data_IF_358282773343
#
_entry.id   IF_358282773343
#
_cell.length_a   1.000
_cell.length_b   1.000
_cell.length_c   1.000
_cell.angle_alpha   90.00
_cell.angle_beta   90.00
_cell.angle_gamma   90.00
#
_symmetry.space_group_name_H-M   'P 1'
#
loop_
_entity.id
_entity.type
_entity.pdbx_description
1 polymer ?
#
# COMPACT_ATOMS: atom_id res chain seq x y z
N UNK A 1 -13.30 -34.85 -36.55
CA UNK A 1 -13.53 -35.02 -34.99
C UNK A 1 -14.08 -36.21 -34.99
N UNK A 2 -13.01 -37.39 -34.38
CA UNK A 2 -13.00 -38.31 -33.91
C UNK A 2 -13.98 -38.45 -32.63
N UNK A 3 -15.32 -39.52 -32.80
CA UNK A 3 -16.01 -39.07 -31.49
C UNK A 3 -15.97 -40.03 -30.53
N UNK A 4 -15.04 -41.28 -30.83
CA UNK A 4 -14.74 -42.33 -30.08
C UNK A 4 -13.31 -42.08 -28.99
N UNK A 5 -13.09 -40.81 -29.20
CA UNK A 5 -11.67 -40.54 -28.30
C UNK A 5 -11.74 -39.82 -27.28
N UNK A 6 -11.50 -39.94 -25.98
CA UNK A 6 -11.84 -39.33 -24.74
C UNK A 6 -10.47 -38.41 -24.98
N UNK A 7 -11.11 -36.74 -25.02
CA UNK A 7 -10.30 -35.83 -24.74
C UNK A 7 -9.61 -35.61 -23.16
N UNK A 8 -8.16 -35.50 -23.39
CA UNK A 8 -7.82 -35.64 -22.06
C UNK A 8 -7.77 -33.81 -22.40
N UNK A 9 -7.47 -33.25 -20.89
CA UNK A 9 -7.16 -31.87 -20.39
C UNK A 9 -5.74 -31.93 -20.35
N UNK A 10 -5.17 -32.46 -20.54
CA UNK A 10 -3.63 -31.56 -21.09
C UNK A 10 -2.73 -33.38 -21.42
N UNK A 11 -1.81 -32.81 -21.97
CA UNK A 11 -1.18 -33.98 -22.99
C UNK A 11 1.17 -33.79 -22.33
N UNK A 12 1.06 -33.26 -21.72
CA UNK A 12 2.00 -33.11 -20.35
C UNK A 12 2.33 -32.46 -19.21
N UNK A 13 2.68 -32.98 -18.46
CA UNK A 13 3.12 -32.48 -17.12
C UNK A 13 3.20 -31.20 -16.94
N UNK A 14 3.86 -30.03 -18.06
CA UNK A 14 4.02 -28.60 -17.85
C UNK A 14 2.53 -27.81 -18.39
N UNK A 15 1.69 -28.57 -18.92
CA UNK A 15 0.36 -28.26 -18.99
C UNK A 15 -0.55 -28.48 -18.15
N UNK A 16 -0.49 -29.57 -17.31
CA UNK A 16 -0.93 -30.23 -16.42
C UNK A 16 -0.62 -29.00 -14.95
N UNK A 17 0.74 -28.55 -15.03
CA UNK A 17 0.86 -27.89 -13.47
C UNK A 17 0.55 -25.95 -14.31
N UNK A 18 0.04 -26.00 -15.45
CA UNK A 18 -0.19 -24.55 -15.83
C UNK A 18 -1.89 -25.06 -15.22
N UNK A 19 -2.72 -26.18 -15.76
CA UNK A 19 -4.00 -26.30 -15.30
C UNK A 19 -4.47 -26.04 -13.95
N UNK A 20 -3.86 -26.49 -13.48
CA UNK A 20 -3.82 -26.96 -12.21
C UNK A 20 -3.49 -25.57 -11.19
N UNK A 21 -2.09 -24.70 -11.82
CA UNK A 21 -2.16 -23.01 -11.14
C UNK A 21 -3.72 -22.53 -11.67
N UNK A 22 -4.52 -22.32 -12.96
CA UNK A 22 -5.32 -21.77 -13.16
C UNK A 22 -6.90 -22.63 -12.27
N UNK A 23 -6.90 -23.29 -11.63
CA UNK A 23 -7.78 -24.46 -11.21
C UNK A 23 -8.17 -24.03 -9.51
N UNK A 24 -6.64 -23.48 -9.06
CA UNK A 24 -6.39 -23.20 -7.74
C UNK A 24 -6.59 -21.53 -7.46
N UNK A 25 -6.49 -20.66 -8.58
CA UNK A 25 -7.02 -19.34 -9.28
C UNK A 25 -8.50 -19.33 -8.96
N UNK A 26 -9.23 -19.96 -9.25
CA UNK A 26 -10.77 -20.19 -9.93
C UNK A 26 -11.27 -20.89 -8.28
N UNK A 27 -10.65 -21.82 -7.86
CA UNK A 27 -11.27 -22.03 -6.58
C UNK A 27 -11.23 -20.78 -5.68
N UNK A 28 -10.17 -20.82 -5.00
CA UNK A 28 -9.92 -19.41 -4.27
C UNK A 28 -11.10 -18.29 -4.80
N UNK A 29 -11.30 -17.52 -6.09
CA UNK A 29 -12.14 -16.56 -6.27
C UNK A 29 -13.49 -16.64 -5.81
N UNK A 30 -13.90 -18.34 -6.29
CA UNK A 30 -15.26 -18.62 -6.14
C UNK A 30 -15.39 -19.18 -4.17
N UNK A 31 -14.47 -19.61 -3.60
CA UNK A 31 -14.39 -19.27 -1.78
C UNK A 31 -14.76 -17.81 -1.42
N UNK A 32 -13.58 -16.61 -2.21
CA UNK A 32 -14.16 -15.80 -1.56
C UNK A 32 -15.55 -14.95 -1.58
N UNK A 33 -16.13 -15.56 -3.13
CA UNK A 33 -17.35 -14.98 -3.28
C UNK A 33 -18.49 -15.48 -2.31
N UNK A 34 -18.04 -16.98 -1.83
CA UNK A 34 -18.71 -17.69 -0.97
C UNK A 34 -18.44 -16.70 0.25
N UNK A 35 -17.74 -16.56 0.74
CA UNK A 35 -17.33 -16.01 1.93
C UNK A 35 -17.88 -14.52 2.22
N UNK A 36 -18.14 -13.74 0.85
CA UNK A 36 -18.76 -12.92 1.13
C UNK A 36 -20.35 -12.69 1.80
N UNK A 37 -21.04 -13.90 0.86
CA UNK A 37 -22.20 -14.43 0.62
C UNK A 37 -22.46 -14.77 1.74
N UNK A 38 -21.88 -15.39 2.82
CA UNK A 38 -22.21 -16.13 4.20
C UNK A 38 -22.05 -14.88 5.09
N UNK A 39 -20.86 -13.78 4.43
CA UNK A 39 -20.87 -12.52 5.55
C UNK A 39 -22.17 -11.62 5.73
N UNK A 40 -22.48 -11.26 4.19
CA UNK A 40 -23.45 -10.35 4.03
C UNK A 40 -24.91 -10.90 4.74
N UNK A 41 -25.15 -12.25 4.84
CA UNK A 41 -26.06 -12.70 5.57
C UNK A 41 -26.04 -13.34 7.16
N UNK A 42 -24.80 -12.57 7.55
CA UNK A 42 -24.59 -12.59 8.80
C UNK A 42 -24.06 -14.06 9.52
N UNK A 43 -23.81 -15.05 8.60
CA UNK A 43 -23.54 -16.38 9.17
C UNK A 43 -22.23 -16.66 9.78
N UNK A 44 -21.32 -15.18 9.55
CA UNK A 44 -19.72 -15.35 9.98
C UNK A 44 -19.68 -14.42 10.78
N UNK A 45 -19.13 -14.09 12.27
CA UNK A 45 -18.51 -12.82 13.08
C UNK A 45 -17.58 -11.93 12.48
N UNK A 46 -18.06 -10.66 12.05
CA UNK A 46 -16.98 -9.70 11.95
C UNK A 46 -15.44 -10.18 11.87
N UNK A 47 -15.32 -10.33 13.18
CA UNK A 47 -13.83 -10.69 13.30
C UNK A 47 -13.18 -12.27 12.39
N UNK A 48 -13.35 -12.89 12.35
CA UNK A 48 -13.37 -14.37 11.29
C UNK A 48 -13.46 -14.25 9.89
N UNK A 49 -14.28 -13.26 9.41
CA UNK A 49 -14.60 -12.75 8.10
C UNK A 49 -12.98 -12.51 7.74
N UNK A 50 -12.96 -10.55 8.26
CA UNK A 50 -11.80 -9.85 8.12
C UNK A 50 -10.57 -10.99 8.14
N UNK A 51 -10.32 -11.88 8.75
CA UNK A 51 -9.25 -12.97 9.28
C UNK A 51 -9.16 -13.73 7.73
N UNK A 52 -10.12 -14.29 7.38
CA UNK A 52 -10.25 -15.37 6.05
C UNK A 52 -10.19 -14.32 5.04
N UNK A 53 -10.73 -13.41 4.57
CA UNK A 53 -11.01 -12.51 4.15
C UNK A 53 -9.65 -12.18 3.70
N UNK A 54 -8.74 -11.15 4.01
CA UNK A 54 -7.83 -11.16 4.31
C UNK A 54 -6.18 -12.21 4.15
N UNK A 55 -6.67 -13.09 4.16
CA UNK A 55 -5.61 -14.09 4.04
C UNK A 55 -6.38 -14.63 2.48
N UNK A 56 -7.39 -15.10 2.19
CA UNK A 56 -7.99 -15.33 0.64
C UNK A 56 -7.52 -14.48 -0.41
N UNK A 57 -7.28 -13.09 -0.60
CA UNK A 57 -6.97 -11.88 -1.07
C UNK A 57 -5.28 -11.89 -1.41
N UNK A 58 -4.62 -12.37 -0.12
CA UNK A 58 -3.57 -12.15 -0.17
C UNK A 58 -2.86 -14.02 -1.21
N UNK A 59 -3.85 -14.85 -1.12
CA UNK A 59 -3.56 -16.00 -1.48
C UNK A 59 -3.53 -16.09 -3.24
N UNK A 60 -4.50 -15.06 -3.39
CA UNK A 60 -5.31 -14.85 -4.92
C UNK A 60 -4.39 -14.46 -5.52
N UNK A 61 -3.25 -13.24 -4.76
CA UNK A 61 -2.43 -12.91 -5.76
C UNK A 61 -1.53 -13.17 -5.82
N UNK A 62 -0.66 -14.61 -4.84
CA UNK A 62 -0.02 -15.24 -5.02
C UNK A 62 -0.44 -16.19 -6.01
N UNK A 63 -1.39 -16.76 -6.13
CA UNK A 63 -2.09 -17.52 -7.25
C UNK A 63 -1.77 -16.97 -8.71
N UNK A 64 -2.53 -15.46 -8.86
CA UNK A 64 -2.23 -15.44 -10.18
C UNK A 64 -1.18 -15.15 -10.40
N UNK A 65 0.22 -14.77 -9.93
CA UNK A 65 1.49 -14.82 -10.14
C UNK A 65 1.57 -16.12 -10.90
N UNK A 66 1.08 -16.63 -10.38
CA UNK A 66 1.17 -18.36 -11.11
C UNK A 66 0.67 -19.09 -12.11
N UNK A 67 -0.39 -17.57 -12.68
CA UNK A 67 -0.66 -18.00 -14.10
C UNK A 67 0.05 -16.98 -14.53
N UNK A 68 0.72 -16.86 -15.61
CA UNK A 68 1.21 -16.13 -16.56
C UNK A 68 0.60 -15.22 -17.66
N UNK A 69 0.78 -13.79 -17.83
CA UNK A 69 0.47 -13.31 -19.10
C UNK A 69 -1.40 -13.40 -18.85
N UNK A 70 -2.08 -13.20 -17.82
CA UNK A 70 -3.35 -12.81 -17.80
C UNK A 70 -3.77 -11.93 -16.43
N UNK A 71 -4.56 -11.06 -16.40
CA UNK A 71 -5.08 -10.45 -15.42
C UNK A 71 -6.07 -10.69 -14.80
N UNK A 72 -6.30 -10.14 -13.55
CA UNK A 72 -7.48 -11.14 -12.67
C UNK A 72 -9.18 -11.04 -13.50
N UNK A 73 -9.30 -9.77 -14.70
CA UNK A 73 -10.27 -9.48 -15.58
C UNK A 73 -10.25 -10.19 -16.66
N UNK A 74 -9.36 -10.42 -17.33
CA UNK A 74 -8.55 -11.17 -18.47
C UNK A 74 -9.58 -12.98 -17.96
N UNK A 75 -8.97 -13.38 -16.60
CA UNK A 75 -9.18 -14.64 -16.16
C UNK A 75 -10.52 -14.86 -16.14
N UNK A 76 -11.24 -14.00 -15.61
CA UNK A 76 -12.54 -14.25 -15.32
C UNK A 76 -13.16 -13.87 -16.42
N UNK A 77 -13.54 -13.10 -17.00
CA UNK A 77 -13.72 -13.00 -18.69
C UNK A 77 -13.39 -14.45 -19.56
N UNK A 78 -12.06 -15.09 -19.44
CA UNK A 78 -12.13 -16.49 -20.06
C UNK A 78 -12.69 -17.51 -19.62
N UNK A 79 -13.29 -17.74 -18.10
CA UNK A 79 -13.08 -18.70 -17.70
C UNK A 79 -15.17 -18.21 -16.94
N UNK A 80 -15.23 -17.52 -17.24
CA UNK A 80 -16.58 -17.13 -17.22
C UNK A 80 -17.59 -17.15 -15.83
N UNK A 81 -16.40 -16.30 -15.12
CA UNK A 81 -16.45 -16.50 -13.74
C UNK A 81 -17.40 -15.61 -13.37
N UNK A 82 -18.77 -15.92 -12.29
CA UNK A 82 -19.86 -14.87 -11.63
C UNK A 82 -19.41 -15.32 -10.54
N UNK A 83 -18.90 -14.18 -9.97
CA UNK A 83 -18.30 -13.49 -8.65
C UNK A 83 -18.21 -12.32 -8.20
N UNK A 84 -19.34 -11.71 -8.74
CA UNK A 84 -19.86 -9.89 -8.41
C UNK A 84 -19.17 -9.51 -7.37
N UNK A 85 -19.24 -10.24 -5.77
CA UNK A 85 -18.95 -9.73 -4.55
C UNK A 85 -17.27 -9.86 -4.24
N UNK A 86 -16.89 -11.28 -4.59
CA UNK A 86 -14.98 -10.99 -4.98
C UNK A 86 -14.70 -10.41 -5.60
N UNK A 87 -14.99 -10.25 -6.98
CA UNK A 87 -14.63 -9.10 -7.76
C UNK A 87 -14.38 -7.77 -7.36
N UNK A 88 -14.99 -7.28 -6.58
CA UNK A 88 -15.11 -6.03 -5.59
C UNK A 88 -14.55 -5.95 -4.55
N UNK A 89 -13.89 -7.15 -3.62
CA UNK A 89 -13.30 -6.65 -2.95
C UNK A 89 -11.96 -7.23 -2.98
N UNK A 90 -11.80 -7.91 -4.53
CA UNK A 90 -10.12 -8.30 -4.74
C UNK A 90 -9.95 -6.51 -5.52
N UNK A 91 -10.76 -5.75 -6.13
CA UNK A 91 -10.31 -4.62 -6.90
C UNK A 91 -9.74 -3.67 -5.11
N UNK A 92 -10.94 -3.81 -4.46
CA UNK A 92 -10.61 -3.03 -3.17
C UNK A 92 -9.13 -3.36 -2.17
N UNK A 93 -9.00 -4.53 -2.24
CA UNK A 93 -7.67 -5.25 -1.73
C UNK A 93 -7.62 -5.78 -0.16
N UNK A 94 -9.22 -5.15 0.60
CA UNK A 94 -9.47 -5.34 1.87
C UNK A 94 -10.78 -5.82 2.17
N UNK A 95 -11.01 -6.66 3.19
CA UNK A 95 -12.18 -6.83 3.82
C UNK A 95 -13.16 -5.65 4.11
N UNK A 96 -14.57 -6.13 3.47
CA UNK A 96 -15.82 -4.74 3.61
C UNK A 96 -15.50 -4.44 5.43
N UNK A 97 -15.20 -4.93 6.36
CA UNK A 97 -14.96 -4.62 7.90
C UNK A 97 -13.66 -3.32 7.84
N UNK A 98 -12.55 -3.32 7.12
CA UNK A 98 -11.88 -2.67 7.06
C UNK A 98 -12.17 -1.66 6.64
N UNK A 99 -12.84 -0.37 7.16
CA UNK A 99 -13.25 0.82 6.31
C UNK A 99 -12.17 1.65 5.89
N UNK A 100 -12.06 2.26 4.33
CA UNK A 100 -11.07 3.05 4.62
C UNK A 100 -10.72 4.17 5.81
N UNK A 101 -9.17 4.13 5.77
CA UNK A 101 -8.35 5.14 7.09
C UNK A 101 -8.55 6.25 6.25
N UNK A 102 -9.28 6.64 5.28
CA UNK A 102 -9.48 8.10 5.16
C UNK A 102 -9.70 9.12 6.34
N UNK A 103 -10.35 8.83 7.27
CA UNK A 103 -10.29 9.83 7.97
C UNK A 103 -9.00 9.85 9.15
N UNK A 104 -7.90 8.78 8.77
CA UNK A 104 -6.63 8.78 9.62
C UNK A 104 -5.73 9.34 8.61
N UNK A 105 -6.00 9.32 7.22
CA UNK A 105 -5.11 9.80 6.28
C UNK A 105 -5.18 11.10 6.06
N UNK A 106 -6.52 11.78 6.08
CA UNK A 106 -6.88 13.18 5.72
C UNK A 106 -6.09 13.54 7.49
N UNK A 107 -6.52 12.76 8.23
CA UNK A 107 -5.50 13.41 9.88
C UNK A 107 -3.89 12.90 9.59
N UNK A 108 -3.53 12.21 8.52
CA UNK A 108 -2.04 12.20 8.41
C UNK A 108 -1.25 13.32 7.57
N UNK A 109 -2.44 13.55 6.76
CA UNK A 109 -1.79 14.55 5.17
C UNK A 109 -1.77 15.81 6.04
N UNK A 110 -2.94 16.40 6.99
CA UNK A 110 -3.03 17.42 7.94
C UNK A 110 -1.41 17.42 8.83
N UNK A 111 -1.10 16.03 9.54
CA UNK A 111 0.07 16.59 10.10
C UNK A 111 0.90 16.82 9.86
N UNK A 112 1.65 15.66 8.59
CA UNK A 112 2.26 15.92 7.41
C UNK A 112 2.83 17.15 7.04
N UNK A 113 1.67 17.79 6.63
CA UNK A 113 1.62 18.91 6.05
C UNK A 113 1.96 20.37 6.95
N UNK A 114 1.55 20.44 8.44
CA UNK A 114 2.03 21.22 9.40
C UNK A 114 3.25 21.20 10.00
N UNK A 115 3.94 19.89 9.35
CA UNK A 115 4.93 19.50 9.99
C UNK A 115 5.97 19.86 8.96
N UNK A 116 5.57 19.95 7.83
CA UNK A 116 6.68 20.04 7.00
C UNK A 116 6.74 21.98 6.76
N UNK A 117 5.60 22.47 7.32
CA UNK A 117 5.38 23.84 7.21
C UNK A 117 6.85 24.68 8.32
N UNK A 118 5.93 23.97 9.72
CA UNK A 118 6.64 24.52 10.94
C UNK A 118 8.08 23.83 11.04
N UNK A 119 8.33 22.74 10.42
CA UNK A 119 10.38 22.66 9.94
C UNK A 119 11.08 24.06 9.36
N UNK A 120 10.12 23.94 7.72
CA UNK A 120 10.58 25.15 7.16
C UNK A 120 10.61 26.65 7.87
N UNK A 121 9.37 26.90 8.62
CA UNK A 121 9.70 27.67 9.36
C UNK A 121 10.51 28.15 10.39
N UNK A 122 11.10 27.34 11.35
CA UNK A 122 11.81 27.30 12.46
C UNK A 122 13.40 27.20 11.49
N UNK A 123 13.66 27.13 10.28
CA UNK A 123 14.82 26.94 9.85
C UNK A 123 14.94 28.45 9.05
N UNK A 124 13.94 29.17 8.75
CA UNK A 124 13.39 30.66 7.80
C UNK A 124 13.59 31.65 9.16
N UNK A 125 12.97 31.69 10.33
CA UNK A 125 13.38 32.36 11.37
C UNK A 125 14.96 32.25 12.28
N UNK A 126 15.80 31.21 11.61
CA UNK A 126 17.20 31.04 12.13
C UNK A 126 17.19 30.29 13.11
N UNK A 127 16.31 29.33 13.83
CA UNK A 127 16.66 27.85 14.46
C UNK A 127 17.13 27.04 13.95
N UNK A 128 18.87 26.79 14.55
CA UNK A 128 19.57 26.21 14.31
C UNK A 128 19.43 24.82 15.36
N UNK A 129 19.51 25.05 16.15
CA UNK A 129 19.68 24.07 17.65
C UNK A 129 19.36 22.67 17.13
N UNK A 130 19.98 21.68 17.67
CA UNK A 130 19.19 20.66 17.19
C UNK A 130 18.19 19.90 18.04
N UNK A 131 18.11 20.36 19.34
CA UNK A 131 17.09 19.80 19.91
C UNK A 131 15.66 20.84 20.30
N UNK A 132 16.21 21.89 19.47
CA UNK A 132 14.31 22.66 18.83
C UNK A 132 14.06 22.43 17.45
N UNK A 133 14.84 21.77 16.60
CA UNK A 133 14.57 20.85 14.66
C UNK A 133 14.16 19.55 14.87
N UNK A 134 15.06 19.10 15.96
CA UNK A 134 14.66 17.33 15.87
C UNK A 134 13.70 16.66 15.96
N UNK A 135 13.09 17.52 17.54
CA UNK A 135 11.42 17.05 17.42
C UNK A 135 10.49 16.82 16.31
N UNK A 136 10.16 17.87 15.90
CA UNK A 136 9.62 18.20 14.68
C UNK A 136 9.98 17.38 13.50
N UNK A 137 10.73 17.12 12.86
CA UNK A 137 11.83 16.40 12.25
C UNK A 137 11.30 15.12 11.91
N UNK A 138 11.52 14.66 13.40
CA UNK A 138 11.16 12.75 14.00
C UNK A 138 9.63 12.67 13.98
N UNK A 139 8.54 13.66 14.29
CA UNK A 139 7.29 13.51 14.12
C UNK A 139 6.56 13.71 12.45
N UNK A 140 7.71 14.69 11.84
CA UNK A 140 7.64 14.60 10.42
C UNK A 140 7.91 13.21 9.23
N UNK A 141 8.69 12.74 10.12
CA UNK A 141 9.52 11.11 9.60
C UNK A 141 8.45 9.89 9.88
N UNK A 142 8.03 10.17 11.16
CA UNK A 142 6.79 8.97 11.86
C UNK A 142 5.83 8.89 10.97
N UNK A 143 5.38 10.05 10.59
CA UNK A 143 4.14 10.79 10.13
C UNK A 143 3.70 10.11 8.60
N UNK A 144 5.22 10.18 8.08
CA UNK A 144 5.39 10.40 6.24
C UNK A 144 5.35 8.59 6.57
N UNK A 145 5.86 7.67 7.19
CA UNK A 145 6.22 6.55 7.51
C UNK A 145 4.94 5.88 8.00
N UNK A 146 4.23 6.41 8.88
CA UNK A 146 2.48 5.92 8.64
C UNK A 146 1.84 6.14 7.99
N UNK A 147 2.00 6.71 6.77
CA UNK A 147 0.71 6.95 5.68
C UNK A 147 1.32 5.65 4.54
N UNK A 148 0.34 4.90 4.79
CA UNK A 148 0.85 3.50 3.42
C UNK A 148 0.00 3.96 2.49
N UNK A 149 -0.35 5.30 1.78
CA UNK A 149 -0.76 5.08 0.82
C UNK A 149 0.83 6.12 -0.29
N UNK A 150 1.58 6.43 0.30
CA UNK A 150 3.06 6.82 -0.36
C UNK A 150 3.65 5.76 -0.64
N UNK A 151 4.23 5.59 -1.40
CA UNK A 151 5.78 4.48 -2.26
C UNK A 151 6.42 4.49 -1.24
N UNK A 152 7.14 3.08 -0.87
CA UNK A 152 8.15 3.17 0.10
C UNK A 152 9.80 4.30 -0.83
N UNK A 153 10.00 4.54 -2.01
CA UNK A 153 10.73 5.27 -2.80
C UNK A 153 10.22 6.38 -2.55
N UNK A 154 9.35 6.92 -2.08
CA UNK A 154 9.06 8.21 -2.75
C UNK A 154 10.10 9.37 -1.89
N UNK A 155 10.21 10.03 -2.83
CA UNK A 155 11.05 11.17 -2.50
C UNK A 155 11.18 12.28 -1.26
N UNK A 156 9.90 12.69 -0.71
CA UNK A 156 10.07 13.17 0.43
C UNK A 156 10.42 12.29 1.87
N UNK A 157 10.11 11.08 1.61
CA UNK A 157 10.77 9.61 2.47
C UNK A 157 12.07 9.94 2.41
N UNK A 158 12.47 9.94 1.20
CA UNK A 158 14.00 9.48 1.63
C UNK A 158 15.20 10.75 1.76
N UNK A 159 14.12 11.97 1.38
CA UNK A 159 15.21 13.29 2.04
C UNK A 159 14.51 13.47 3.16
N UNK A 160 13.48 13.19 3.74
CA UNK A 160 13.25 13.62 5.56
C UNK A 160 13.93 12.55 6.34
N UNK A 161 14.17 11.18 5.71
CA UNK A 161 14.65 10.36 6.65
C UNK A 161 16.22 10.75 6.46
N UNK A 162 16.87 11.22 5.50
CA UNK A 162 18.46 12.02 5.47
C UNK A 162 18.65 12.91 6.31
N UNK A 163 17.82 13.56 6.65
CA UNK A 163 17.90 14.93 7.73
C UNK A 163 17.69 14.49 9.20
N UNK A 164 16.75 13.25 9.35
CA UNK A 164 16.57 12.42 10.28
C UNK A 164 17.85 12.00 10.54
N UNK A 165 18.38 10.95 10.20
CA UNK A 165 19.78 10.15 10.45
C UNK A 165 20.98 11.20 10.88
N UNK A 166 20.50 12.58 10.23
CA UNK A 166 21.80 13.30 10.32
C UNK A 166 21.66 14.01 11.50
N UNK A 167 20.45 14.46 11.63
CA UNK A 167 20.14 15.38 13.37
C UNK A 167 20.14 14.06 14.75
N UNK A 168 19.86 13.37 14.36
CA UNK A 168 19.57 12.35 15.43
C UNK A 168 21.50 11.87 15.93
N UNK A 169 22.69 12.03 14.94
CA UNK A 169 23.72 11.69 14.95
C UNK A 169 24.72 13.02 15.53
N UNK A 170 23.38 13.94 16.22
CA UNK A 170 24.32 15.30 16.80
C UNK A 170 24.07 15.27 18.17
N UNK A 171 24.35 16.06 18.67
CA UNK A 171 24.32 16.47 19.94
C UNK A 171 22.82 17.33 20.35
N UNK A 172 22.46 17.37 21.04
CA UNK A 172 21.37 18.17 21.18
C UNK A 172 21.33 19.67 21.30
N UNK A 173 22.88 20.16 22.15
CA UNK A 173 23.17 21.63 22.13
C UNK A 173 23.96 21.84 20.76
N UNK A 174 23.98 20.86 19.94
CA UNK A 174 24.76 21.52 18.47
C UNK A 174 24.01 22.15 17.60
N UNK A 175 24.25 23.17 17.12
CA UNK A 175 23.55 23.81 15.82
C UNK A 175 24.00 23.71 14.08
N UNK A 176 23.05 23.55 13.74
CA UNK A 176 23.10 23.66 11.81
C UNK A 176 24.14 24.94 11.83
N UNK A 177 24.94 24.61 10.41
CA UNK A 177 25.69 25.67 9.89
C UNK A 177 25.01 26.33 9.35
N UNK A 178 24.67 27.38 8.64
CA UNK A 178 23.75 28.17 8.10
C UNK A 178 24.12 27.79 6.18
N UNK A 179 25.40 27.52 5.93
CA UNK A 179 25.46 26.71 4.92
C UNK A 179 24.50 25.29 5.10
N UNK A 180 24.60 24.25 6.07
CA UNK A 180 23.81 23.24 6.05
C UNK A 180 22.18 23.22 6.53
N UNK A 181 21.55 24.03 6.98
CA UNK A 181 20.37 24.80 7.04
C UNK A 181 19.50 25.26 5.67
N UNK A 182 20.73 25.87 5.12
CA UNK A 182 20.17 26.24 3.63
C UNK A 182 19.72 25.00 2.93
N UNK A 183 20.98 24.38 2.97
CA UNK A 183 20.58 23.29 2.12
C UNK A 183 19.23 21.98 2.63
N UNK A 184 19.23 22.04 3.92
CA UNK A 184 17.61 21.71 4.74
C UNK A 184 16.77 22.35 4.19
N UNK A 185 16.99 23.33 4.13
CA UNK A 185 15.50 24.08 3.35
C UNK A 185 15.40 23.42 1.95
N UNK A 186 16.11 23.84 1.46
CA UNK A 186 16.13 23.39 0.00
C UNK A 186 15.23 22.03 -0.44
N UNK A 187 16.24 21.33 0.36
CA UNK A 187 15.60 19.73 0.31
C UNK A 187 14.26 19.53 0.82
N UNK A 188 13.88 20.16 2.18
CA UNK A 188 12.56 20.08 2.42
C UNK A 188 11.18 20.84 1.70
N UNK A 189 11.80 21.75 1.11
CA UNK A 189 10.97 22.21 0.04
C UNK A 189 10.81 21.86 -0.93
N UNK A 190 11.26 21.03 -1.47
CA UNK A 190 11.60 19.67 -2.76
C UNK A 190 11.25 18.69 -2.44
N UNK A 191 10.74 18.35 -1.16
CA UNK A 191 10.18 17.18 -0.77
C UNK A 191 8.81 17.21 0.18
N UNK A 192 8.35 18.79 0.44
CA UNK A 192 7.15 19.07 0.56
C UNK A 192 6.36 19.52 -1.05
N UNK A 193 7.01 20.16 -1.97
CA UNK A 193 6.46 19.72 -3.47
C UNK A 193 6.05 18.62 -4.24
N UNK A 194 7.21 17.43 -3.70
CA UNK A 194 6.33 16.06 -4.30
C UNK A 194 5.60 15.71 -3.82
N UNK A 195 5.13 16.22 -1.99
CA UNK A 195 3.93 15.87 -1.54
C UNK A 195 2.45 16.27 -1.99
N UNK A 196 2.48 17.81 -2.15
CA UNK A 196 1.66 18.60 -3.11
C UNK A 196 1.18 17.74 -3.95
N UNK A 197 2.51 17.49 -4.98
CA UNK A 197 2.38 16.75 -6.67
C UNK A 197 1.06 15.70 -6.00
N UNK A 198 1.69 14.76 -5.47
CA UNK A 198 1.16 13.60 -4.74
C UNK A 198 -0.22 14.11 -4.09
N UNK A 199 -0.44 14.60 -3.46
CA UNK A 199 -1.95 14.98 -3.22
C UNK A 199 -2.78 15.47 -4.37
N UNK A 200 -2.29 15.81 -5.65
CA UNK A 200 -3.00 16.83 -6.45
C UNK A 200 -3.70 15.46 -7.86
N UNK A 201 -2.54 14.27 -7.21
CA UNK A 201 -2.39 13.56 -8.47
C UNK A 201 -3.40 12.20 -8.20
N UNK A 202 -3.73 11.80 -6.48
CA UNK A 202 -4.49 10.60 -6.32
C UNK A 202 -5.74 11.24 -5.96
#
# INVERSE_FOLDING_TARGET
>A
MDLDQEVRLFDNNSERDRIDNMSELYAMINALECLEKVYSRDYVPSKEYTAECSKLLVQIKVALRLVPGMSIEEFVRQHRIQCPAALERIREDRPITVRDDKGNQLKCIADIVELFITSLDQLKLNIRAVDELFPNLTELYASINAMSTLPDDFDAKVKVKSWYDKLHGMAAHEELSDETARQMIFELEAGYNAFQRFLRSS
#
